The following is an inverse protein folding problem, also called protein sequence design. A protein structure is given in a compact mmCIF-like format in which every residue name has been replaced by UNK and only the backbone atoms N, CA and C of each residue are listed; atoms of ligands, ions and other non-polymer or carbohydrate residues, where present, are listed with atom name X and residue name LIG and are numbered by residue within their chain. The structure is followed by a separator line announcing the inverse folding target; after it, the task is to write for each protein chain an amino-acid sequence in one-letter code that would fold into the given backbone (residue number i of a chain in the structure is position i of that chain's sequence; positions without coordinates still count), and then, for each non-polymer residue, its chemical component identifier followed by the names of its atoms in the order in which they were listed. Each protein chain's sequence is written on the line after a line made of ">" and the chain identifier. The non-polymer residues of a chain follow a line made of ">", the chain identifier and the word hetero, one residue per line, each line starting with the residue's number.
data_IF_523426452995
#
_entry.id   IF_523426452995
#
_cell.length_a   1.000
_cell.length_b   1.000
_cell.length_c   1.000
_cell.angle_alpha   90.00
_cell.angle_beta   90.00
_cell.angle_gamma   90.00
#
_symmetry.space_group_name_H-M   'P 1'
#
loop_
_entity.id
_entity.type
_entity.pdbx_description
1 polymer ?
#
# COMPACT_ATOMS: atom_id res chain seq x y z
N UNK A 1 13.76 -9.99 -15.58
CA UNK A 1 12.99 -9.78 -13.99
C UNK A 1 12.64 -8.12 -14.02
N UNK A 2 11.35 -8.41 -13.39
CA UNK A 2 10.69 -6.91 -12.67
C UNK A 2 11.29 -6.75 -11.85
N UNK A 3 11.17 -4.91 -11.91
CA UNK A 3 11.67 -4.07 -11.35
C UNK A 3 11.07 -3.88 -10.49
N UNK A 4 10.54 -4.06 -8.58
CA UNK A 4 9.43 -3.26 -7.69
C UNK A 4 10.53 -1.98 -7.39
N UNK A 5 11.35 -1.63 -7.81
CA UNK A 5 11.59 -0.31 -6.84
C UNK A 5 10.94 0.91 -7.00
N UNK A 6 10.00 1.17 -8.24
CA UNK A 6 8.92 2.43 -8.41
C UNK A 6 7.85 2.01 -6.84
N UNK A 7 7.55 0.91 -6.85
CA UNK A 7 6.88 0.57 -5.95
C UNK A 7 7.34 0.67 -4.58
N UNK A 8 8.13 0.22 -4.49
CA UNK A 8 9.00 0.36 -3.03
C UNK A 8 9.60 1.43 -2.28
N UNK A 9 10.00 2.84 -3.55
CA UNK A 9 10.16 4.21 -3.38
C UNK A 9 9.41 4.58 -2.99
N UNK A 10 7.79 4.59 -3.59
CA UNK A 10 6.85 5.53 -3.60
C UNK A 10 6.42 5.30 -2.66
N UNK A 11 6.08 4.37 -2.00
CA UNK A 11 5.31 3.50 -0.50
C UNK A 11 6.20 4.61 0.64
N UNK A 12 7.88 3.90 0.42
CA UNK A 12 8.51 4.68 1.21
C UNK A 12 8.40 6.46 1.53
N UNK A 13 8.24 6.93 0.38
CA UNK A 13 8.63 8.19 0.50
C UNK A 13 7.08 8.50 1.09
N UNK A 14 5.64 7.67 0.82
CA UNK A 14 4.40 8.20 1.31
C UNK A 14 4.62 7.97 3.20
N UNK A 15 5.03 7.05 3.47
CA UNK A 15 5.09 6.30 4.71
C UNK A 15 6.02 7.07 5.92
N UNK A 16 6.98 8.14 4.98
CA UNK A 16 7.94 8.88 5.49
C UNK A 16 6.64 9.81 6.19
N UNK A 17 6.32 10.37 4.99
CA UNK A 17 5.76 11.31 5.77
C UNK A 17 4.26 11.58 6.23
N UNK A 18 3.44 10.23 5.80
CA UNK A 18 2.33 10.02 7.30
C UNK A 18 3.16 9.73 8.69
N UNK A 19 4.32 9.13 8.98
CA UNK A 19 4.74 9.16 10.34
C UNK A 19 5.40 10.55 10.66
N UNK A 20 5.84 11.70 9.98
CA UNK A 20 5.84 12.88 10.18
C UNK A 20 4.59 14.11 10.42
N UNK A 21 3.73 13.50 10.15
CA UNK A 21 2.37 14.16 10.23
C UNK A 21 2.05 14.08 10.98
N UNK A 22 1.63 15.39 12.21
CA UNK A 22 0.59 15.55 13.28
C UNK A 22 -0.99 14.40 13.51
N UNK A 23 -1.19 13.92 14.37
CA UNK A 23 -2.22 12.98 14.59
C UNK A 23 -3.76 13.52 14.01
N UNK A 24 -3.61 14.54 14.43
CA UNK A 24 -4.94 15.96 14.20
C UNK A 24 -5.16 15.87 12.32
N UNK A 25 -4.02 15.97 11.66
CA UNK A 25 -3.93 15.89 10.29
C UNK A 25 -4.39 14.92 9.67
N UNK A 26 -3.16 13.46 10.24
CA UNK A 26 -3.72 12.41 9.60
C UNK A 26 -5.58 12.03 9.52
N UNK A 27 -6.22 12.33 10.64
CA UNK A 27 -7.34 11.96 10.90
C UNK A 27 -8.34 12.58 9.82
N UNK A 28 -8.26 13.58 9.67
CA UNK A 28 -8.51 14.67 8.44
C UNK A 28 -8.81 14.22 6.78
N UNK A 29 -8.56 12.58 6.75
CA UNK A 29 -8.11 12.24 5.62
C UNK A 29 -7.16 11.57 5.40
N UNK A 30 -5.65 11.87 5.36
CA UNK A 30 -4.68 10.68 4.78
C UNK A 30 -4.56 9.22 5.80
N UNK A 31 -5.27 9.51 7.22
CA UNK A 31 -5.24 8.22 7.66
C UNK A 31 -6.22 6.96 7.17
N UNK A 32 -7.25 7.54 6.35
CA UNK A 32 -8.14 6.85 5.88
C UNK A 32 -8.15 6.02 4.53
N UNK A 33 -7.35 7.40 3.33
CA UNK A 33 -6.64 7.06 2.50
C UNK A 33 -5.60 5.82 2.54
N UNK A 34 -4.60 6.23 3.74
CA UNK A 34 -3.49 5.28 3.36
C UNK A 34 -3.72 4.04 3.89
N UNK A 35 -4.79 3.84 5.04
CA UNK A 35 -5.33 2.31 5.06
C UNK A 35 -6.44 1.62 3.75
N UNK A 36 -6.99 2.35 3.06
CA UNK A 36 -7.80 1.79 1.94
C UNK A 36 -6.59 1.67 0.45
N UNK A 37 -5.38 2.32 0.71
CA UNK A 37 -3.91 1.89 -0.14
C UNK A 37 -4.03 0.40 0.37
N UNK A 38 -3.32 0.27 1.87
CA UNK A 38 -2.96 -0.80 2.12
C UNK A 38 -3.77 -1.76 2.04
N UNK A 39 -5.05 -1.74 2.07
CA UNK A 39 -6.28 -2.74 2.01
C UNK A 39 -5.63 -3.04 0.60
N UNK A 40 -5.95 -2.12 0.03
CA UNK A 40 -5.87 -2.67 -1.87
C UNK A 40 -4.43 -3.78 -2.63
N UNK A 41 -2.79 -3.21 -1.43
CA UNK A 41 -1.93 -3.76 -1.77
C UNK A 41 -2.02 -5.17 -1.33
N UNK A 42 -2.59 -5.69 0.04
CA UNK A 42 -2.88 -6.54 0.45
C UNK A 42 -3.58 -7.40 -0.15
N UNK A 43 -4.76 -6.80 -0.86
CA UNK A 43 -5.61 -7.90 -1.61
C UNK A 43 -5.05 -7.93 -2.76
N UNK A 44 -4.31 -7.07 -3.61
CA UNK A 44 -3.48 -7.42 -4.94
C UNK A 44 -2.57 -8.98 -4.53
N UNK A 45 -1.61 -8.96 -3.31
CA UNK A 45 -0.85 -9.56 -3.45
C UNK A 45 -1.29 -11.01 -2.80
N UNK A 46 -2.83 -10.94 -2.24
CA UNK A 46 -3.11 -12.54 -1.77
C UNK A 46 -3.88 -13.11 -2.99
N UNK A 47 -4.86 -12.30 -4.13
CA UNK A 47 -4.89 -12.64 -5.43
C UNK A 47 -3.47 -13.18 -6.35
N UNK A 48 -2.85 -12.83 -6.29
CA UNK A 48 -1.54 -13.11 -7.03
C UNK A 48 -1.04 -14.83 -6.35
N UNK A 49 -0.67 -14.50 -5.09
CA UNK A 49 -0.43 -15.58 -4.08
C UNK A 49 -1.61 -17.05 -4.49
N UNK A 50 -2.67 -16.68 -4.42
CA UNK A 50 -3.95 -17.94 -4.69
C UNK A 50 -4.95 -16.81 -4.57
N UNK A 51 -5.24 -17.36 -6.44
CA UNK A 51 -6.43 -16.57 -7.06
C UNK A 51 -8.04 -17.08 -6.80
N UNK A 52 -7.80 -18.24 -6.36
CA UNK A 52 -9.25 -18.68 -5.88
C UNK A 52 -9.94 -18.87 -4.25
N UNK A 53 -9.05 -17.82 -3.37
CA UNK A 53 -8.82 -18.03 -1.91
C UNK A 53 -9.38 -16.38 -1.91
N UNK A 54 -10.85 -16.20 -1.23
CA UNK A 54 -11.19 -15.45 -0.44
C UNK A 54 -10.10 -14.28 0.38
N UNK A 55 -9.51 -13.24 -0.36
CA UNK A 55 -9.13 -12.48 0.47
C UNK A 55 -9.39 -11.31 1.55
N UNK A 56 -8.62 -11.53 2.47
CA UNK A 56 -8.94 -11.30 4.10
C UNK A 56 -8.20 -9.48 3.89
N UNK A 57 -9.43 -8.84 4.48
CA UNK A 57 -9.25 -7.60 4.43
C UNK A 57 -8.65 -6.87 5.49
N UNK A 58 -7.25 -6.43 5.85
CA UNK A 58 -7.00 -5.62 6.60
C UNK A 58 -8.16 -4.81 7.44
N UNK A 59 -7.43 -4.98 8.72
CA UNK A 59 -8.81 -3.82 9.80
C UNK A 59 -8.14 -2.45 10.12
N UNK A 60 -9.06 -1.52 10.22
CA UNK A 60 -8.49 -0.50 10.90
C UNK A 60 -7.96 -0.77 11.95
N UNK A 61 -6.71 -0.20 12.25
CA UNK A 61 -5.73 -0.07 13.62
C UNK A 61 -5.22 0.90 14.09
N UNK A 62 -6.34 1.95 13.93
CA UNK A 62 -5.83 2.97 14.27
C UNK A 62 -4.71 4.36 13.60
N UNK A 63 -4.80 5.50 13.74
CA UNK A 63 -3.61 6.38 12.81
C UNK A 63 -2.04 6.26 13.30
N UNK A 64 -1.76 5.46 14.65
CA UNK A 64 -0.59 5.33 14.76
C UNK A 64 0.23 4.02 14.13
N UNK A 65 -0.38 3.29 13.40
CA UNK A 65 0.08 1.98 13.35
C UNK A 65 -0.34 1.80 11.55
N UNK A 66 -0.73 2.90 10.93
CA UNK A 66 -1.30 3.10 9.18
C UNK A 66 -0.29 2.61 8.36
N UNK A 67 0.64 3.26 8.51
CA UNK A 67 2.14 3.70 8.05
C UNK A 67 2.44 2.17 8.19
N UNK A 68 3.19 1.94 8.70
CA UNK A 68 3.10 0.14 9.10
C UNK A 68 2.77 -0.45 8.21
N UNK A 69 1.53 -0.62 8.92
CA UNK A 69 0.41 -1.41 7.85
C UNK A 69 0.18 -1.60 6.42
N UNK A 70 0.84 0.16 5.68
CA UNK A 70 0.77 0.30 4.40
C UNK A 70 2.15 -0.28 4.00
N UNK A 71 3.31 -0.28 4.93
CA UNK A 71 4.97 -0.73 4.09
C UNK A 71 4.97 -2.18 4.87
N UNK A 72 3.83 -2.79 5.33
CA UNK A 72 3.46 -4.48 5.02
C UNK A 72 2.95 -4.71 4.04
N UNK A 73 2.22 -4.03 3.73
CA UNK A 73 1.21 -4.82 2.50
C UNK A 73 2.21 -4.81 0.83
N UNK A 74 2.82 -3.39 1.11
CA UNK A 74 3.47 -3.11 -0.20
C UNK A 74 4.61 -4.07 -0.30
N UNK A 75 5.01 -4.88 1.19
CA UNK A 75 6.45 -5.89 1.42
C UNK A 75 5.67 -7.00 0.75
N UNK A 76 4.40 -7.40 1.06
CA UNK A 76 3.74 -8.32 0.89
C UNK A 76 3.28 -8.70 -0.99
N UNK A 77 3.03 -7.25 -1.25
CA UNK A 77 2.91 -6.99 -2.91
C UNK A 77 4.28 -8.06 -3.47
N UNK A 78 5.43 -7.28 -2.93
CA UNK A 78 6.78 -7.05 -3.73
C UNK A 78 7.31 -8.62 -3.89
N UNK A 79 7.00 -9.26 -2.61
CA UNK A 79 7.00 -10.93 -2.14
C UNK A 79 5.72 -11.50 -3.55
N UNK A 80 4.64 -11.12 -3.46
CA UNK A 80 3.98 -11.78 -4.36
C UNK A 80 4.54 -12.12 -6.43
N UNK A 81 5.16 -10.86 -6.23
CA UNK A 81 5.57 -10.29 -7.58
C UNK A 81 6.87 -11.10 -8.39
N UNK A 82 7.19 -11.78 -7.01
CA UNK A 82 8.67 -12.42 -7.06
C UNK A 82 7.95 -14.08 -7.88
N UNK A 83 7.39 -14.47 -7.25
CA UNK A 83 6.69 -15.97 -7.96
C UNK A 83 5.60 -16.16 -8.62
N UNK A 84 4.93 -14.76 -8.77
CA UNK A 84 3.96 -14.48 -9.99
C UNK A 84 4.29 -12.97 -10.75
N UNK A 85 5.52 -12.82 -11.24
CA UNK A 85 5.71 -11.83 -11.96
C UNK A 85 4.47 -11.47 -12.55
N UNK A 86 4.17 -9.89 -12.73
CA UNK A 86 3.16 -9.08 -13.70
C UNK A 86 3.43 -7.59 -13.62
N UNK A 87 4.42 -7.00 -14.92
CA UNK A 87 4.08 -5.58 -15.10
C UNK A 87 3.06 -5.02 -14.89
N UNK A 88 1.93 -5.69 -15.53
CA UNK A 88 0.67 -4.56 -15.14
C UNK A 88 0.08 -4.48 -13.66
N UNK A 89 0.20 -5.68 -13.07
CA UNK A 89 -0.04 -5.17 -11.24
C UNK A 89 0.85 -4.24 -10.75
N UNK A 90 2.18 -4.54 -10.82
CA UNK A 90 3.06 -3.70 -10.60
C UNK A 90 2.65 -2.36 -10.96
N UNK A 91 2.56 -2.17 -12.46
CA UNK A 91 2.18 -0.59 -12.76
C UNK A 91 0.97 -0.39 -12.04
N UNK A 92 -0.41 -1.16 -12.08
CA UNK A 92 -1.30 -0.47 -11.22
C UNK A 92 -1.25 -0.32 -10.26
N UNK A 93 -0.49 -0.82 -9.23
CA UNK A 93 0.48 -0.66 -7.79
C UNK A 93 0.31 0.52 -7.95
N UNK A 94 1.56 1.02 -8.78
CA UNK A 94 2.52 2.01 -8.32
C UNK A 94 1.24 3.52 -9.01
N UNK A 95 0.52 2.87 -9.37
CA UNK A 95 -0.28 4.61 -9.98
C UNK A 95 -1.45 4.31 -9.03
N UNK A 96 -1.83 3.24 -8.15
CA UNK A 96 -2.72 3.82 -6.90
C UNK A 96 -1.94 4.37 -5.79
N UNK A 97 -0.63 4.01 -5.64
CA UNK A 97 -0.03 4.82 -4.86
C UNK A 97 -0.10 6.43 -4.85
N UNK A 98 0.27 6.33 -6.31
CA UNK A 98 0.77 8.17 -6.84
C UNK A 98 -0.50 9.19 -6.99
N UNK A 99 -1.99 8.39 -6.82
CA UNK A 99 -3.33 8.39 -7.00
C UNK A 99 -3.55 8.99 -5.35
N UNK A 100 -2.94 8.30 -4.56
CA UNK A 100 -3.70 8.04 -2.86
C UNK A 100 -2.70 9.22 -2.39
N UNK A 101 -1.27 9.19 -3.22
CA UNK A 101 -0.41 10.57 -2.72
C UNK A 101 -1.09 12.05 -2.75
N UNK A 102 -1.21 12.12 -4.03
CA UNK A 102 -2.13 13.29 -4.40
C UNK A 102 -3.19 13.90 -3.69
N UNK A 103 -4.08 12.45 -3.09
CA UNK A 103 -5.07 13.27 -3.26
C UNK A 103 -4.89 13.31 -1.44
N UNK A 104 -4.19 12.56 -0.54
CA UNK A 104 -3.75 12.89 0.62
C UNK A 104 -3.34 14.38 1.04
N UNK A 105 -2.62 14.82 0.19
CA UNK A 105 -2.67 16.59 0.61
C UNK A 105 -1.19 16.57 1.57
N UNK A 106 -0.31 15.65 1.81
CA UNK A 106 0.33 15.85 2.55
C UNK A 106 1.82 16.50 2.78
#
# INVERSE_FOLDING_TARGET
>A
MLDTTPLTTAVDRFTDRLRAAPQSRLRRGPAGAALALARELSVRAQRLEDPAAQPRIMPDAGVFVVADQLAVAAGDLVEALRTAPSQQELDEAVRSVARTVAGAKL
#
